data_IF_607617715639
#
_entry.id   IF_607617715639
#
_cell.length_a   1.000
_cell.length_b   1.000
_cell.length_c   1.000
_cell.angle_alpha   90.00
_cell.angle_beta   90.00
_cell.angle_gamma   90.00
#
_symmetry.space_group_name_H-M   'P 1'
#
loop_
_entity.id
_entity.type
_entity.pdbx_description
1 polymer ?
#
# COMPACT_ATOMS: atom_id res chain seq x y z
N UNK A 1 -47.46 32.07 -49.02
CA UNK A 1 -47.32 30.69 -47.93
C UNK A 1 -46.33 30.63 -47.68
N UNK A 2 -45.32 31.34 -46.66
CA UNK A 2 -44.01 31.01 -46.40
C UNK A 2 -44.08 30.02 -45.30
N UNK A 3 -43.22 28.78 -45.43
CA UNK A 3 -42.75 27.73 -44.43
C UNK A 3 -41.48 27.58 -44.00
N UNK A 4 -41.61 28.09 -42.41
CA UNK A 4 -40.14 28.37 -41.35
C UNK A 4 -40.01 27.18 -41.45
N UNK A 5 -38.80 26.36 -42.17
CA UNK A 5 -38.37 24.96 -41.11
C UNK A 5 -37.38 25.34 -39.83
N UNK A 6 -37.88 25.03 -39.21
CA UNK A 6 -36.97 25.00 -37.47
C UNK A 6 -36.42 23.83 -37.65
N UNK A 7 -34.53 23.78 -38.09
CA UNK A 7 -33.92 22.91 -37.40
C UNK A 7 -33.30 23.22 -36.00
N UNK A 8 -33.90 21.77 -35.85
CA UNK A 8 -33.76 21.23 -34.03
C UNK A 8 -32.33 20.60 -34.29
N UNK A 9 -30.81 21.33 -33.64
CA UNK A 9 -29.86 21.12 -33.72
C UNK A 9 -29.59 19.95 -32.57
N UNK A 10 -29.26 18.87 -32.20
CA UNK A 10 -29.25 17.68 -31.70
C UNK A 10 -27.48 18.24 -30.84
N UNK A 11 -27.56 18.46 -29.60
CA UNK A 11 -26.31 18.51 -29.21
C UNK A 11 -25.87 17.06 -28.59
N UNK A 12 -25.29 16.71 -29.31
CA UNK A 12 -25.20 14.97 -28.51
C UNK A 12 -23.70 15.28 -27.67
N UNK A 13 -23.81 15.30 -25.88
CA UNK A 13 -22.64 15.60 -25.35
C UNK A 13 -21.93 14.22 -25.35
N UNK A 14 -20.69 14.70 -25.15
CA UNK A 14 -20.07 13.72 -25.00
C UNK A 14 -19.43 13.63 -23.79
N UNK A 15 -19.85 12.42 -23.17
CA UNK A 15 -19.79 12.73 -21.55
C UNK A 15 -18.25 11.82 -21.81
N UNK A 16 -16.97 12.69 -21.47
CA UNK A 16 -15.85 12.00 -21.35
C UNK A 16 -15.92 11.20 -20.17
N UNK A 17 -15.68 9.92 -19.90
CA UNK A 17 -15.45 8.98 -19.07
C UNK A 17 -14.50 9.41 -18.49
N UNK A 18 -14.18 9.87 -17.30
CA UNK A 18 -12.53 9.80 -16.79
C UNK A 18 -11.95 8.47 -16.56
N UNK A 19 -11.20 8.13 -16.96
CA UNK A 19 -10.47 7.10 -17.14
C UNK A 19 -10.31 7.03 -15.42
N UNK A 20 -10.91 5.97 -14.64
CA UNK A 20 -10.44 5.90 -13.33
C UNK A 20 -9.85 4.62 -13.50
N UNK A 21 -8.96 4.29 -14.60
CA UNK A 21 -8.43 3.01 -15.10
C UNK A 21 -7.35 2.64 -14.49
N UNK A 22 -6.32 3.86 -13.85
CA UNK A 22 -5.33 3.43 -13.40
C UNK A 22 -5.06 3.77 -11.92
N UNK A 23 -6.06 3.24 -10.69
CA UNK A 23 -5.98 3.67 -9.73
C UNK A 23 -5.40 1.89 -9.12
N UNK A 24 -4.79 1.75 -8.18
CA UNK A 24 -4.21 0.74 -7.17
C UNK A 24 -5.25 0.47 -6.17
N UNK A 25 -6.09 0.09 -5.82
CA UNK A 25 -6.58 -0.71 -4.16
C UNK A 25 -6.01 -1.14 -3.64
N UNK A 26 -5.51 -0.76 -2.56
CA UNK A 26 -5.51 -1.69 -1.14
C UNK A 26 -5.91 -1.45 -0.29
N UNK A 27 -6.26 -2.96 0.51
CA UNK A 27 -6.62 -2.84 1.86
C UNK A 27 -6.03 -2.22 2.81
N UNK A 28 -6.26 -1.49 3.67
CA UNK A 28 -6.53 -0.67 4.72
C UNK A 28 -7.76 -0.81 5.91
N UNK A 29 -7.30 -1.43 6.85
CA UNK A 29 -5.40 -1.89 7.46
C UNK A 29 -5.24 -3.33 6.79
N UNK A 30 -3.87 -2.82 6.35
CA UNK A 30 -3.49 -4.36 5.99
C UNK A 30 -3.49 -5.57 6.97
N UNK A 31 -3.67 -6.33 6.69
CA UNK A 31 -3.30 -7.83 7.92
C UNK A 31 -2.07 -8.45 8.08
N UNK A 32 -1.73 -8.63 8.77
CA UNK A 32 -0.66 -9.89 9.49
C UNK A 32 -0.85 -11.29 8.56
N UNK A 33 -0.46 -11.86 7.93
CA UNK A 33 -0.13 -13.55 7.74
C UNK A 33 -0.67 -13.78 8.71
N UNK A 34 -1.88 -14.97 8.19
CA UNK A 34 -1.20 -16.51 9.30
C UNK A 34 -0.73 -16.96 9.66
N UNK A 35 -0.12 -16.95 10.82
CA UNK A 35 1.32 -17.35 11.10
C UNK A 35 2.23 -16.84 11.07
N UNK A 36 1.68 -14.93 11.34
CA UNK A 36 2.68 -14.00 11.07
C UNK A 36 3.77 -14.04 12.63
N UNK A 37 5.19 -14.08 12.34
CA UNK A 37 5.59 -14.18 13.17
C UNK A 37 6.19 -12.09 13.77
N UNK A 38 4.84 -11.81 14.54
CA UNK A 38 5.02 -10.68 14.98
C UNK A 38 4.59 -10.63 16.82
N UNK A 39 5.13 -10.30 17.80
CA UNK A 39 5.15 -10.32 19.05
C UNK A 39 3.97 -9.23 19.38
N UNK A 40 2.73 -10.16 19.92
CA UNK A 40 1.35 -9.38 20.38
C UNK A 40 1.66 -7.81 21.13
N UNK A 41 2.88 -7.11 21.88
CA UNK A 41 2.86 -6.29 21.92
C UNK A 41 2.90 -5.16 20.89
N UNK A 42 3.79 -5.56 19.90
CA UNK A 42 3.91 -5.18 18.55
C UNK A 42 2.49 -4.99 17.73
N UNK A 43 1.81 -6.16 17.64
CA UNK A 43 0.46 -5.90 17.17
C UNK A 43 -0.49 -4.85 17.88
N UNK A 44 -0.16 -4.86 19.15
CA UNK A 44 -1.16 -4.28 20.19
C UNK A 44 -0.57 -2.33 20.20
N UNK A 45 0.64 -2.26 20.22
CA UNK A 45 1.28 -1.02 20.07
C UNK A 45 1.62 -0.01 19.11
N UNK A 46 2.17 -1.08 18.15
CA UNK A 46 2.69 -0.23 16.64
C UNK A 46 1.40 -0.49 15.39
N UNK A 47 1.56 0.61 14.74
CA UNK A 47 0.21 1.07 13.91
C UNK A 47 0.79 0.21 12.61
N UNK A 48 1.81 -0.57 12.42
CA UNK A 48 2.44 -1.17 11.43
C UNK A 48 1.34 -1.18 10.51
N UNK A 49 0.18 -1.79 10.34
CA UNK A 49 -1.33 -2.43 9.46
C UNK A 49 -1.46 -1.13 8.92
N UNK A 50 -2.04 -0.09 9.80
CA UNK A 50 -2.20 1.21 8.66
C UNK A 50 -1.15 2.29 8.46
N UNK A 51 -0.21 2.27 8.67
CA UNK A 51 0.86 3.09 8.26
C UNK A 51 1.33 2.21 7.14
N UNK A 52 1.74 1.19 7.15
CA UNK A 52 2.28 0.47 5.85
C UNK A 52 1.51 0.89 4.47
N UNK A 53 0.20 0.82 4.03
CA UNK A 53 -0.77 1.15 3.28
C UNK A 53 -0.67 3.00 3.13
N UNK A 54 -0.62 3.78 4.51
CA UNK A 54 -0.44 5.35 3.82
C UNK A 54 0.59 5.58 3.55
N UNK A 55 2.21 4.67 3.40
CA UNK A 55 3.32 5.10 2.83
C UNK A 55 3.18 4.73 1.49
N UNK A 56 2.73 3.53 0.96
CA UNK A 56 2.49 3.07 -0.44
C UNK A 56 1.53 4.56 -0.46
N UNK A 57 0.87 5.00 -0.45
CA UNK A 57 0.09 5.99 -1.15
C UNK A 57 0.99 6.95 -1.13
N UNK A 58 1.67 7.63 -0.30
CA UNK A 58 2.30 8.48 -0.23
C UNK A 58 3.36 8.59 -1.48
N UNK A 59 3.84 7.59 -1.51
CA UNK A 59 5.38 7.47 -2.16
C UNK A 59 4.98 7.09 -3.70
N UNK A 60 3.52 6.12 -3.57
CA UNK A 60 2.73 5.70 -5.11
C UNK A 60 2.02 7.47 -5.91
N UNK A 61 2.41 8.02 -4.90
CA UNK A 61 2.15 9.67 -6.14
C UNK A 61 3.00 10.38 -6.61
N UNK A 62 4.50 10.11 -5.71
CA UNK A 62 5.35 10.53 -6.43
C UNK A 62 5.49 9.83 -7.52
N UNK A 63 4.87 8.50 -7.77
CA UNK A 63 5.47 7.84 -9.22
C UNK A 63 4.25 8.07 -9.93
N UNK A 64 3.12 8.97 -9.75
CA UNK A 64 2.10 9.36 -10.44
C UNK A 64 1.16 7.71 -10.96
N UNK A 65 1.18 7.15 -9.56
CA UNK A 65 0.08 6.41 -9.46
C UNK A 65 -0.98 6.47 -8.26
N UNK A 66 -2.08 6.41 -8.33
CA UNK A 66 -3.25 6.69 -7.66
C UNK A 66 -3.39 5.56 -6.67
N UNK A 67 -3.59 5.64 -5.32
CA UNK A 67 -3.80 4.78 -4.77
C UNK A 67 -4.94 4.67 -3.78
N UNK A 68 -6.32 4.17 -4.05
CA UNK A 68 -7.48 4.00 -3.11
C UNK A 68 -7.63 3.36 -2.07
N UNK A 69 -7.94 3.36 -0.75
CA UNK A 69 -8.04 2.24 0.16
C UNK A 69 -9.47 1.90 0.31
N UNK A 70 -9.59 0.28 0.28
CA UNK A 70 -11.07 -0.07 0.72
C UNK A 70 -10.25 -1.26 1.84
N UNK A 71 -11.66 -0.86 2.86
CA UNK A 71 -11.57 -1.53 4.19
C UNK A 71 -11.39 -3.57 3.75
N UNK A 72 -11.79 -3.82 2.72
CA UNK A 72 -11.48 -5.66 2.24
C UNK A 72 -11.02 -5.39 0.86
N UNK A 73 -9.75 -5.71 0.30
CA UNK A 73 -9.70 -5.29 -1.31
C UNK A 73 -8.83 -7.38 -1.50
N UNK A 74 -9.16 -8.01 -2.55
CA UNK A 74 -8.82 -9.31 -2.56
C UNK A 74 -8.83 -9.53 -3.98
N UNK A 75 -8.31 -10.50 -4.56
CA UNK A 75 -7.94 -11.01 -5.69
C UNK A 75 -8.89 -11.13 -6.65
N UNK A 76 -10.09 -11.13 -6.31
CA UNK A 76 -12.01 -11.44 -7.07
C UNK A 76 -12.44 -9.88 -6.98
N UNK A 77 -11.77 -8.23 -6.11
CA UNK A 77 -12.28 -7.47 -6.62
C UNK A 77 -11.67 -7.24 -7.98
N UNK A 78 -12.13 -5.65 -8.48
CA UNK A 78 -12.63 -5.62 -10.09
C UNK A 78 -11.50 -4.46 -9.85
N UNK A 79 -10.86 -4.18 -11.03
CA UNK A 79 -9.86 -3.23 -11.56
C UNK A 79 -8.56 -3.77 -10.68
N UNK A 80 -7.49 -2.63 -10.46
CA UNK A 80 -6.39 -2.91 -10.27
C UNK A 80 -6.28 -3.52 -8.19
N UNK A 81 -6.08 -4.34 -8.33
CA UNK A 81 -6.01 -4.20 -6.86
C UNK A 81 -4.67 -5.15 -6.16
N UNK A 82 -3.80 -4.08 -5.31
CA UNK A 82 -3.18 -4.70 -4.73
C UNK A 82 -3.10 -5.47 -3.06
N UNK A 83 -2.76 -6.87 -3.20
CA UNK A 83 -3.11 -7.58 -1.70
C UNK A 83 -1.90 -7.40 -0.78
N UNK A 84 -2.09 -7.29 0.33
CA UNK A 84 -0.70 -6.97 1.10
C UNK A 84 -0.90 -7.69 2.73
N UNK A 85 0.02 -7.84 2.81
CA UNK A 85 0.49 -9.11 4.79
C UNK A 85 1.59 -8.52 5.01
N UNK A 86 1.77 -8.76 6.43
CA UNK A 86 2.69 -8.51 6.70
C UNK A 86 3.14 -9.93 7.40
N UNK A 87 3.93 -10.36 7.26
CA UNK A 87 5.19 -11.62 7.36
C UNK A 87 5.44 -11.92 9.02
N UNK A 88 5.99 -10.81 9.18
CA UNK A 88 7.24 -10.64 10.19
C UNK A 88 7.25 -9.43 10.62
N UNK A 89 7.06 -8.80 11.71
CA UNK A 89 7.79 -8.21 12.43
C UNK A 89 8.64 -8.36 13.54
N UNK A 90 9.54 -8.52 13.55
CA UNK A 90 10.48 -8.71 14.59
C UNK A 90 11.56 -7.55 15.54
N UNK A 91 11.96 -7.51 16.74
CA UNK A 91 11.77 -6.67 17.48
C UNK A 91 12.58 -7.00 18.43
N UNK A 92 14.33 -7.47 17.82
CA UNK A 92 15.49 -7.89 18.71
C UNK A 92 16.31 -7.17 19.25
N UNK A 93 16.90 -7.74 20.72
CA UNK A 93 17.99 -6.69 20.72
C UNK A 93 17.76 -6.56 22.08
N UNK A 94 19.10 -6.06 23.17
CA UNK A 94 19.29 -5.74 23.96
C UNK A 94 20.33 -3.83 24.14
N UNK A 95 19.50 -3.35 25.36
CA UNK A 95 20.57 -1.84 25.51
C UNK A 95 22.03 -2.46 25.31
N UNK A 96 22.66 -3.76 25.14
CA UNK A 96 24.10 -3.87 24.99
C UNK A 96 24.52 -4.08 23.72
N UNK A 97 23.71 -5.04 22.85
CA UNK A 97 24.11 -5.27 21.46
C UNK A 97 23.41 -4.61 20.48
N UNK A 98 22.57 -3.45 20.93
CA UNK A 98 21.51 -2.97 19.85
C UNK A 98 20.15 -3.60 19.41
N UNK A 99 19.30 -2.97 18.89
CA UNK A 99 18.16 -2.81 18.99
C UNK A 99 17.66 -3.14 17.01
N UNK A 100 17.63 -4.46 16.83
CA UNK A 100 17.61 -4.75 15.72
C UNK A 100 15.86 -5.39 15.26
N UNK A 101 15.68 -4.35 13.92
CA UNK A 101 14.07 -4.37 13.92
C UNK A 101 14.03 -4.67 12.67
N UNK A 102 13.41 -5.60 12.02
CA UNK A 102 12.66 -5.83 10.82
C UNK A 102 11.49 -5.85 10.58
N UNK A 103 11.22 -5.95 9.47
CA UNK A 103 9.41 -5.96 9.04
C UNK A 103 9.87 -6.79 7.43
N UNK A 104 8.91 -7.55 6.90
CA UNK A 104 8.68 -8.51 5.82
C UNK A 104 7.14 -8.26 5.54
N UNK A 105 7.24 -8.07 4.62
CA UNK A 105 6.13 -7.64 3.70
C UNK A 105 6.27 -8.38 2.85
N UNK A 106 4.85 -9.10 1.85
CA UNK A 106 4.33 -9.89 0.93
C UNK A 106 3.47 -9.21 0.59
N UNK A 107 3.15 -9.04 -0.84
CA UNK A 107 2.19 -8.47 -1.98
C UNK A 107 1.80 -9.66 -3.28
N UNK A 108 0.80 -9.36 -3.84
CA UNK A 108 -0.14 -9.45 -4.76
C UNK A 108 -0.89 -8.64 -5.61
N UNK A 109 -0.19 -8.44 -7.00
CA UNK A 109 -0.64 -7.34 -7.82
C UNK A 109 -2.09 -8.22 -8.60
N UNK A 110 -2.95 -7.91 -8.53
CA UNK A 110 -4.00 -8.43 -9.81
C UNK A 110 -4.06 -7.34 -10.70
N UNK A 111 -4.84 -7.75 -12.08
CA UNK A 111 -6.12 -7.36 -12.83
C UNK A 111 -6.84 -7.61 -13.00
N UNK A 112 -7.79 -7.41 -12.43
CA UNK A 112 -9.57 -8.06 -13.09
C UNK A 112 -9.39 -9.61 -12.48
N UNK A 113 -8.78 -9.63 -11.45
CA UNK A 113 -9.00 -11.52 -10.50
C UNK A 113 -7.78 -12.15 -11.44
N UNK A 114 -6.91 -11.59 -12.08
CA UNK A 114 -5.99 -12.55 -12.86
C UNK A 114 -4.15 -11.88 -12.38
N UNK A 115 -3.22 -12.39 -11.29
CA UNK A 115 -2.51 -12.00 -10.75
C UNK A 115 -1.69 -11.75 -11.76
N UNK A 116 -0.56 -9.88 -11.99
CA UNK A 116 0.06 -9.42 -12.87
C UNK A 116 1.37 -9.74 -12.29
N UNK A 117 1.56 -9.65 -10.55
CA UNK A 117 2.91 -9.06 -9.85
C UNK A 117 2.69 -9.83 -8.71
N UNK A 118 3.90 -10.34 -8.00
CA UNK A 118 4.33 -10.45 -6.37
C UNK A 118 5.37 -9.89 -5.83
N UNK A 119 5.19 -9.29 -4.95
CA UNK A 119 6.11 -8.87 -4.30
C UNK A 119 6.73 -9.24 -2.81
N UNK A 120 8.12 -9.35 -2.55
CA UNK A 120 8.41 -9.70 -1.25
C UNK A 120 9.83 -8.93 -1.09
N UNK A 121 9.31 -8.37 -0.06
CA UNK A 121 10.40 -7.30 0.41
C UNK A 121 10.66 -7.16 2.03
N UNK A 122 12.02 -7.42 2.16
CA UNK A 122 12.26 -7.08 4.08
C UNK A 122 13.28 -5.55 3.98
N UNK A 123 12.68 -5.03 5.45
CA UNK A 123 13.48 -4.20 5.49
C UNK A 123 14.12 -4.00 7.05
N UNK A 124 15.83 -3.87 7.41
CA UNK A 124 15.89 -3.78 8.72
C UNK A 124 16.44 -2.43 9.03
N UNK A 125 16.10 -2.09 10.15
CA UNK A 125 16.87 -0.84 11.33
C UNK A 125 17.77 -1.39 12.20
N UNK A 126 18.68 -0.55 12.76
CA UNK A 126 19.10 -0.19 14.18
C UNK A 126 18.77 0.37 15.22
N UNK A 127 17.93 1.20 13.94
CA UNK A 127 17.64 2.64 15.15
C UNK A 127 18.41 3.88 14.79
N UNK A 128 19.47 3.46 14.11
CA UNK A 128 20.35 4.94 14.25
C UNK A 128 21.17 4.96 15.51
N UNK A 129 21.82 6.66 15.48
CA UNK A 129 22.19 7.35 16.32
C UNK A 129 21.18 7.05 16.99
N UNK A 130 21.52 7.04 18.49
CA UNK A 130 20.92 7.14 19.67
C UNK A 130 19.88 5.75 19.48
N UNK A 131 19.76 4.78 18.74
CA UNK A 131 18.49 3.65 18.34
C UNK A 131 18.04 2.99 19.89
N UNK A 132 18.91 2.88 20.95
CA UNK A 132 18.91 2.23 22.12
C UNK A 132 17.61 3.06 22.76
N UNK A 133 17.83 4.35 22.93
CA UNK A 133 16.36 5.68 23.51
C UNK A 133 15.25 5.80 22.67
N UNK A 134 15.13 4.90 21.60
CA UNK A 134 14.00 4.92 20.67
C UNK A 134 13.06 3.76 21.16
N UNK A 135 11.94 4.41 20.90
CA UNK A 135 10.51 3.03 21.19
C UNK A 135 10.96 2.24 19.94
N UNK A 136 10.18 0.95 19.96
CA UNK A 136 10.36 -0.38 19.43
C UNK A 136 9.31 0.25 17.64
N UNK A 137 8.14 0.86 17.93
CA UNK A 137 7.25 1.44 17.11
C UNK A 137 7.42 2.29 16.31
N UNK A 138 8.44 3.24 16.71
CA UNK A 138 9.49 4.11 16.19
C UNK A 138 10.39 3.71 15.15
N UNK A 139 11.08 3.03 15.21
CA UNK A 139 12.05 1.95 14.80
C UNK A 139 11.32 1.35 13.55
N UNK A 140 10.53 0.46 13.87
CA UNK A 140 9.43 -0.21 13.06
C UNK A 140 8.77 0.38 12.04
N UNK A 141 8.32 1.75 12.30
CA UNK A 141 7.58 2.21 12.06
C UNK A 141 8.52 2.95 10.68
N UNK A 142 9.39 3.39 11.17
CA UNK A 142 10.68 3.79 9.46
C UNK A 142 11.08 2.65 8.78
N UNK A 143 10.94 1.38 9.33
CA UNK A 143 10.95 0.24 8.74
C UNK A 143 10.00 -0.08 7.72
N UNK A 144 8.89 -0.01 7.90
CA UNK A 144 7.74 0.38 6.88
C UNK A 144 7.23 1.46 6.21
N UNK A 145 8.21 2.17 6.75
CA UNK A 145 7.47 4.03 5.46
C UNK A 145 9.07 3.09 4.55
N UNK A 146 9.79 2.48 4.76
CA UNK A 146 11.24 2.21 3.95
C UNK A 146 10.30 1.42 2.92
N UNK A 147 9.51 0.05 3.24
CA UNK A 147 8.80 -1.08 2.36
C UNK A 147 8.20 0.09 1.52
N UNK A 148 7.22 0.62 2.28
CA UNK A 148 5.63 1.39 1.32
C UNK A 148 6.64 2.32 0.20
N UNK A 149 7.85 2.72 0.18
CA UNK A 149 8.39 3.43 -0.84
C UNK A 149 8.56 2.09 -2.27
N UNK A 150 9.39 1.32 -1.08
CA UNK A 150 9.71 -0.46 -2.21
C UNK A 150 8.24 -0.67 -2.87
N UNK A 151 7.60 -0.66 -2.04
CA UNK A 151 6.24 -1.37 -3.10
C UNK A 151 5.71 -0.49 -3.77
N UNK A 152 5.87 1.28 -3.53
CA UNK A 152 5.39 2.04 -4.56
C UNK A 152 6.54 2.09 -6.19
N UNK A 153 7.51 1.69 -5.64
CA UNK A 153 8.50 1.62 -6.89
C UNK A 153 8.37 0.68 -7.72
N UNK A 154 7.90 -0.15 -7.08
CA UNK A 154 7.60 -2.21 -7.49
C UNK A 154 6.56 -1.93 -8.63
N UNK A 155 5.58 -0.85 -7.75
CA UNK A 155 3.91 -1.02 -8.78
C UNK A 155 4.04 -0.41 -9.79
N UNK A 156 5.46 0.49 -10.20
CA UNK A 156 5.01 1.46 -11.69
C UNK A 156 6.25 0.56 -12.20
N UNK A 157 6.78 -0.62 -11.99
CA UNK A 157 7.77 -1.34 -12.38
C UNK A 157 6.76 -2.84 -13.23
N UNK A 158 7.00 -2.72 -14.64
CA UNK A 158 6.21 -3.52 -15.80
C UNK A 158 6.93 -4.92 -15.27
#
# INVERSE_FOLDING_TARGET
MRYLILSAALFCGAVSVAHAADAVTVQRPVPYADGALVAGAVKRECKLTEQLPDFVREYARENHTDVVFAPQASASSPGRVLVMEIVDASSDGNAFIGHHKSVTVRGKLYQDGKEIGDFTGRRNSMGGAFGGFKGSCSVLGRTVKALGKDVAQWLVQP
#
